data_IF_874132199860
#
_entry.id   IF_874132199860
#
_cell.length_a   1.000
_cell.length_b   1.000
_cell.length_c   1.000
_cell.angle_alpha   90.00
_cell.angle_beta   90.00
_cell.angle_gamma   90.00
#
_symmetry.space_group_name_H-M   'P 1'
#
loop_
_entity.id
_entity.type
_entity.pdbx_description
1 polymer ?
#
# COMPACT_ATOMS: atom_id res chain seq x y z
N UNK A 1 -4.76 12.81 -8.54
CA UNK A 1 -4.59 11.94 -10.10
C UNK A 1 -4.26 10.60 -8.92
N UNK A 2 -4.99 9.52 -8.78
CA UNK A 2 -4.41 8.17 -8.15
C UNK A 2 -3.37 7.87 -8.44
N UNK A 3 -2.28 7.92 -8.25
CA UNK A 3 -0.99 6.66 -8.91
C UNK A 3 -0.67 6.19 -7.86
N UNK A 4 -1.03 4.58 -8.55
CA UNK A 4 -0.55 3.35 -8.19
C UNK A 4 0.90 3.89 -7.88
N UNK A 5 1.75 2.97 -6.51
CA UNK A 5 2.95 2.79 -5.57
C UNK A 5 3.73 1.73 -7.10
N UNK A 6 4.70 2.11 -6.96
CA UNK A 6 5.64 1.25 -7.96
C UNK A 6 6.42 -0.09 -6.68
N UNK A 7 6.25 0.71 -5.70
CA UNK A 7 7.50 0.21 -4.64
C UNK A 7 6.78 -0.49 -3.22
N UNK A 8 6.06 -1.57 -3.97
CA UNK A 8 5.77 -2.80 -2.72
C UNK A 8 5.55 -4.23 -3.41
N UNK A 9 5.81 -5.43 -2.77
CA UNK A 9 5.26 -6.51 -2.72
C UNK A 9 3.88 -6.55 -2.45
N UNK A 10 3.32 -7.35 -3.38
CA UNK A 10 1.99 -8.80 -3.53
C UNK A 10 2.39 -9.81 -2.30
N UNK A 11 1.58 -9.23 -1.76
CA UNK A 11 1.38 -11.25 -0.43
C UNK A 11 0.29 -11.74 -0.83
N UNK A 12 0.21 -12.59 -0.32
CA UNK A 12 -0.77 -13.67 -0.23
C UNK A 12 -2.34 -13.12 0.43
N UNK A 13 -2.84 -13.51 0.71
CA UNK A 13 -4.33 -12.98 0.99
C UNK A 13 -4.94 -11.19 0.31
N UNK A 14 -4.57 -10.72 -0.64
CA UNK A 14 -4.03 -9.75 -1.01
C UNK A 14 -3.88 -8.67 -0.05
N UNK A 15 -2.82 -8.78 0.43
CA UNK A 15 -1.72 -8.39 1.52
C UNK A 15 -1.04 -7.47 0.48
N UNK A 16 -0.44 -6.09 0.66
CA UNK A 16 0.70 -5.46 0.26
C UNK A 16 1.81 -5.02 1.38
N UNK A 17 2.88 -5.58 0.98
CA UNK A 17 4.32 -5.01 1.82
C UNK A 17 4.57 -3.50 1.16
N UNK A 18 4.31 -2.45 1.58
CA UNK A 18 4.67 -1.68 1.03
C UNK A 18 6.39 -0.94 1.70
N UNK A 19 7.13 -1.31 0.82
CA UNK A 19 8.07 -0.93 0.50
C UNK A 19 9.04 0.26 0.43
N UNK A 20 8.35 1.73 0.16
CA UNK A 20 8.13 3.17 0.19
C UNK A 20 8.73 4.01 0.53
N UNK A 21 8.97 3.25 2.03
CA UNK A 21 9.14 4.16 3.79
C UNK A 21 10.27 3.19 4.27
N UNK A 22 11.50 3.25 4.76
CA UNK A 22 12.32 2.18 5.44
C UNK A 22 11.07 1.36 6.35
N UNK A 23 9.89 1.69 6.73
CA UNK A 23 9.32 1.15 7.72
C UNK A 23 8.53 -0.11 7.54
N UNK A 24 8.70 -0.73 5.95
CA UNK A 24 8.31 -1.67 5.17
C UNK A 24 7.10 -2.31 5.94
N UNK A 25 5.49 -1.24 5.93
CA UNK A 25 4.56 -1.56 6.01
C UNK A 25 4.08 -2.94 5.53
N UNK A 26 3.74 -3.77 6.11
CA UNK A 26 2.33 -4.60 5.82
C UNK A 26 1.00 -4.13 5.64
N UNK A 27 0.32 -3.94 4.72
CA UNK A 27 -0.61 -3.71 4.90
C UNK A 27 -2.10 -4.46 4.25
N UNK A 28 -2.88 -4.89 4.99
CA UNK A 28 -4.15 -5.75 4.80
C UNK A 28 -5.32 -5.06 3.60
N UNK A 29 -5.96 -5.89 2.92
CA UNK A 29 -6.26 -5.19 1.89
C UNK A 29 -7.69 -4.56 2.36
N UNK A 30 -8.05 -3.54 1.71
CA UNK A 30 -9.01 -2.36 2.22
C UNK A 30 -8.29 -1.62 3.43
N UNK A 31 -7.22 -1.86 3.66
CA UNK A 31 -6.65 -0.95 4.99
C UNK A 31 -5.54 0.14 4.29
N UNK A 32 -5.37 1.09 5.09
CA UNK A 32 -4.54 2.16 5.36
C UNK A 32 -3.15 1.63 5.65
N UNK A 33 -2.17 1.95 5.06
CA UNK A 33 -0.82 2.08 5.48
C UNK A 33 -0.70 2.94 6.97
N UNK A 34 0.46 2.94 8.29
CA UNK A 34 0.99 3.29 8.87
C UNK A 34 1.22 4.91 8.45
N UNK A 35 1.37 5.74 7.45
CA UNK A 35 1.65 6.55 6.95
C UNK A 35 0.16 7.85 6.52
N UNK A 36 -0.62 7.13 6.80
CA UNK A 36 -2.49 6.93 6.20
C UNK A 36 -2.25 7.53 4.86
N UNK A 37 -1.46 7.81 4.37
CA UNK A 37 -1.55 8.28 2.63
C UNK A 37 -1.50 7.37 1.93
N UNK A 38 -1.25 6.26 2.32
CA UNK A 38 -1.45 4.94 1.18
C UNK A 38 -2.42 4.11 1.65
N UNK A 39 -3.13 3.63 0.84
CA UNK A 39 -3.95 2.16 1.12
C UNK A 39 -3.78 1.53 0.27
N UNK A 40 -4.18 0.22 0.38
CA UNK A 40 -4.50 -1.02 0.15
C UNK A 40 -5.47 -1.56 -0.58
N UNK A 41 -5.99 -1.48 -1.52
CA UNK A 41 -6.93 -1.38 -2.16
C UNK A 41 -7.07 -2.78 -3.38
N UNK A 42 -7.25 -3.86 -3.19
CA UNK A 42 -7.86 -4.98 -4.00
C UNK A 42 -6.24 -5.97 -4.19
N UNK A 43 -5.09 -5.74 -3.17
CA UNK A 43 -4.45 -6.21 -3.57
C UNK A 43 -3.24 -5.28 -4.12
N UNK A 44 -3.18 -4.12 -4.24
CA UNK A 44 -2.62 -2.75 -4.73
C UNK A 44 -2.70 -1.99 -3.83
N UNK A 45 -1.13 -0.78 -4.46
CA UNK A 45 -0.97 -0.09 -3.22
C UNK A 45 -0.91 1.65 -3.70
N UNK A 46 -2.24 2.12 -3.48
CA UNK A 46 -2.48 3.52 -4.05
C UNK A 46 -2.09 4.51 -3.30
N UNK A 47 -2.12 6.02 -3.37
CA UNK A 47 -1.64 6.83 -2.94
C UNK A 47 -2.71 7.69 -2.87
N UNK A 48 -3.30 8.10 -1.58
CA UNK A 48 -4.55 8.91 -1.84
C UNK A 48 -4.78 10.46 -1.59
N UNK A 49 -3.22 10.53 -1.20
CA UNK A 49 -2.57 12.26 -1.21
C UNK A 49 -2.82 13.15 -2.82
N UNK A 50 -3.24 12.90 -3.69
CA UNK A 50 -2.47 12.92 -5.21
C UNK A 50 -3.74 13.32 -5.98
#
# INVERSE_FOLDING_TARGET
MLKEAMLYEELSEKKVKCNLCGRRCTIPDGKVGFCLVRKNEDGKLFSLVY
#
